data_IF_910956206523
#
_entry.id   IF_910956206523
#
_cell.length_a   1.000
_cell.length_b   1.000
_cell.length_c   1.000
_cell.angle_alpha   90.00
_cell.angle_beta   90.00
_cell.angle_gamma   90.00
#
_symmetry.space_group_name_H-M   'P 1'
#
loop_
_entity.id
_entity.type
_entity.pdbx_description
1 polymer ?
#
# COMPACT_ATOMS: atom_id res chain seq x y z
N UNK A 1 -9.19 -14.67 1.59
CA UNK A 1 -9.66 -12.62 0.55
C UNK A 1 -8.80 -12.26 -0.32
N UNK A 2 -8.56 -11.93 -1.21
CA UNK A 2 -8.25 -11.25 -2.50
C UNK A 2 -8.01 -9.65 -1.92
N UNK A 3 -6.75 -9.11 -1.56
CA UNK A 3 -6.62 -7.46 -1.93
C UNK A 3 -6.18 -6.94 -3.21
N UNK A 4 -6.07 -6.18 -3.51
CA UNK A 4 -5.56 -5.45 -4.25
C UNK A 4 -4.39 -4.37 -3.46
N UNK A 5 -3.51 -4.26 -4.15
CA UNK A 5 -2.59 -3.00 -3.14
C UNK A 5 -1.72 -2.27 -3.82
N UNK A 6 -1.61 -0.82 -3.59
CA UNK A 6 -0.69 -0.18 -3.91
C UNK A 6 0.77 0.77 -3.14
N UNK A 7 1.32 1.22 -3.36
CA UNK A 7 2.19 2.07 -2.45
C UNK A 7 1.52 3.67 -2.70
N UNK A 8 1.91 4.49 -1.75
CA UNK A 8 1.02 5.79 -1.09
C UNK A 8 1.72 6.61 -2.32
N UNK A 9 1.80 7.94 -1.83
CA UNK A 9 2.08 8.75 -2.95
C UNK A 9 2.92 9.84 -2.13
N UNK A 10 3.82 10.53 -2.33
CA UNK A 10 4.28 11.27 -2.30
C UNK A 10 3.55 12.83 -2.12
N UNK A 11 2.64 13.08 -3.40
CA UNK A 11 1.88 13.99 -3.80
C UNK A 11 0.51 13.77 -3.04
N UNK A 12 0.05 14.91 -1.99
CA UNK A 12 -0.95 14.38 -0.63
C UNK A 12 -1.36 15.61 -0.89
N UNK A 13 -2.77 15.71 -0.03
CA UNK A 13 -3.64 16.93 0.26
C UNK A 13 -3.60 17.25 1.35
N UNK A 14 -2.89 18.48 1.80
CA UNK A 14 -2.56 18.82 3.18
C UNK A 14 -4.15 19.40 3.58
N UNK A 15 -4.14 18.60 5.35
CA UNK A 15 -5.04 18.93 6.04
C UNK A 15 -4.62 18.88 7.29
N UNK A 16 -5.34 19.54 8.56
CA UNK A 16 -5.14 19.73 9.53
C UNK A 16 -5.70 18.84 10.55
N UNK A 17 -6.64 18.02 9.55
CA UNK A 17 -8.00 17.26 10.46
C UNK A 17 -7.50 16.21 9.34
N UNK A 18 -7.78 14.57 10.49
CA UNK A 18 -7.73 13.36 9.41
C UNK A 18 -8.45 13.50 8.05
N UNK A 19 -8.35 12.79 7.20
CA UNK A 19 -9.22 12.39 6.03
C UNK A 19 -9.07 11.18 5.59
N UNK A 20 -10.09 10.19 4.79
CA UNK A 20 -10.26 9.19 4.53
C UNK A 20 -8.88 9.04 3.15
N UNK A 21 -7.83 7.86 3.38
CA UNK A 21 -6.68 7.92 2.49
C UNK A 21 -7.19 7.92 1.25
N UNK A 22 -7.90 7.62 0.86
CA UNK A 22 -8.27 7.72 -0.77
C UNK A 22 -8.42 9.46 -1.08
N UNK A 23 -8.44 10.33 -0.28
CA UNK A 23 -8.66 11.32 -0.58
C UNK A 23 -7.52 12.25 -0.08
N UNK A 24 -6.78 11.55 0.90
CA UNK A 24 -5.12 12.45 1.10
C UNK A 24 -4.36 12.05 0.15
N UNK A 25 -3.87 10.80 -0.61
CA UNK A 25 -3.46 10.90 -2.02
C UNK A 25 -3.77 11.03 -2.83
N UNK A 26 -2.80 12.45 -3.64
CA UNK A 26 -3.16 12.43 -4.67
C UNK A 26 -2.33 12.08 -5.96
N UNK A 27 -3.39 10.66 -6.28
CA UNK A 27 -2.45 9.90 -7.40
C UNK A 27 -3.21 9.28 -7.78
N UNK A 28 -3.06 9.10 -9.67
CA UNK A 28 -4.19 8.63 -10.28
C UNK A 28 -4.20 7.23 -10.37
N UNK A 29 -2.86 6.93 -9.73
CA UNK A 29 -2.62 5.92 -9.52
C UNK A 29 -3.39 4.66 -8.95
N UNK A 30 -3.13 5.34 -7.58
CA UNK A 30 -4.07 4.90 -6.66
C UNK A 30 -5.89 4.62 -6.60
N UNK A 31 -6.01 5.89 -7.36
CA UNK A 31 -7.37 5.59 -7.50
C UNK A 31 -7.72 4.67 -9.03
N UNK A 32 -6.59 4.40 -9.76
CA UNK A 32 -7.03 3.20 -10.77
C UNK A 32 -7.08 1.69 -9.92
N UNK A 33 -6.14 1.69 -9.13
CA UNK A 33 -6.32 0.66 -8.47
C UNK A 33 -7.54 -0.03 -7.67
N UNK A 34 -7.98 1.60 -7.03
CA UNK A 34 -9.25 1.19 -6.24
C UNK A 34 -9.91 0.98 -7.03
N UNK A 35 -10.63 1.57 -8.51
CA UNK A 35 -11.32 1.36 -8.91
C UNK A 35 -11.52 -0.09 -9.89
N UNK A 36 -10.42 -0.35 -10.23
CA UNK A 36 -10.05 -2.09 -10.78
C UNK A 36 -10.49 -3.05 -9.28
N UNK A 37 -9.99 -2.40 -7.70
CA UNK A 37 -10.31 -3.54 -6.85
C UNK A 37 -11.98 -3.59 -6.74
N UNK A 38 -12.77 -2.34 -6.93
CA UNK A 38 -14.36 -2.42 -6.69
C UNK A 38 -14.63 -2.62 -7.96
N UNK A 39 -14.37 -2.88 -9.12
CA UNK A 39 -15.06 -3.54 -10.35
C UNK A 39 -14.74 -5.26 -10.15
N UNK A 40 -13.63 -5.87 -9.41
CA UNK A 40 -13.28 -7.21 -9.03
C UNK A 40 -13.90 -7.83 -7.66
N UNK A 41 -14.49 -6.81 -7.10
CA UNK A 41 -15.06 -7.19 -6.08
C UNK A 41 -14.23 -7.83 -5.12
N UNK A 42 -12.65 -6.69 -5.09
CA UNK A 42 -11.79 -7.42 -4.48
C UNK A 42 -11.83 -6.08 -3.08
N UNK A 43 -11.32 -6.77 -2.06
CA UNK A 43 -10.49 -5.79 -1.00
C UNK A 43 -9.39 -4.71 -1.66
N UNK A 44 -9.21 -3.76 -1.01
CA UNK A 44 -8.49 -2.46 -1.85
C UNK A 44 -7.62 -1.90 -0.21
N UNK A 45 -6.55 -2.20 -0.40
CA UNK A 45 -5.38 -1.63 1.13
C UNK A 45 -4.28 -0.58 0.17
N UNK A 46 -3.57 0.63 0.66
CA UNK A 46 -2.48 1.23 -0.07
C UNK A 46 -1.63 1.10 1.17
N UNK A 47 -0.37 0.78 0.99
CA UNK A 47 0.95 0.66 1.59
C UNK A 47 1.29 1.78 1.74
N UNK A 48 1.41 2.40 2.87
CA UNK A 48 1.72 3.44 3.40
C UNK A 48 3.20 3.38 4.31
N UNK A 49 4.19 4.56 4.31
CA UNK A 49 5.35 4.23 4.99
C UNK A 49 5.36 4.01 6.68
N UNK A 50 4.40 5.16 6.82
CA UNK A 50 4.18 5.10 8.14
C UNK A 50 2.94 4.67 8.57
N UNK A 51 1.57 4.42 8.26
CA UNK A 51 0.37 3.19 8.71
C UNK A 51 0.73 2.01 8.16
N UNK A 52 1.30 1.54 7.83
CA UNK A 52 1.19 0.16 7.18
C UNK A 52 0.20 -0.26 5.99
N UNK A 53 -0.60 -1.20 6.11
CA UNK A 53 -1.68 -1.21 4.85
C UNK A 53 -2.88 0.16 5.86
N UNK A 54 -3.28 0.78 4.60
CA UNK A 54 -4.71 1.32 4.85
C UNK A 54 -6.02 1.34 3.87
N UNK A 55 -6.82 1.59 4.30
CA UNK A 55 -7.98 0.99 3.92
C UNK A 55 -8.56 2.64 3.02
N UNK A 56 -8.97 2.66 2.16
CA UNK A 56 -9.38 3.74 1.18
C UNK A 56 -10.58 4.55 1.94
N UNK A 57 -11.21 4.40 2.50
CA UNK A 57 -12.00 5.26 3.58
C UNK A 57 -11.71 5.05 5.28
N UNK A 58 -10.19 4.55 5.47
CA UNK A 58 -9.88 4.49 6.83
C UNK A 58 -9.55 6.17 6.66
N UNK A 59 -9.70 7.01 8.14
CA UNK A 59 -9.22 8.17 8.52
C UNK A 59 -7.60 7.90 8.70
N UNK A 60 -6.81 9.03 8.03
CA UNK A 60 -5.45 9.15 8.65
C UNK A 60 -5.10 10.65 8.17
N UNK A 61 -4.08 10.88 9.24
CA UNK A 61 -3.32 12.22 9.70
C UNK A 61 -2.46 12.51 8.01
N UNK A 62 -2.75 13.76 7.84
CA UNK A 62 -1.26 14.15 6.77
C UNK A 62 0.06 14.41 7.70
N UNK A 63 0.91 12.96 6.90
CA UNK A 63 2.66 12.93 7.08
C UNK A 63 3.26 12.92 6.05
N UNK A 64 4.73 12.90 6.02
CA UNK A 64 5.41 12.90 5.05
C UNK A 64 6.45 11.95 5.84
N UNK A 65 6.32 10.76 4.99
CA UNK A 65 7.37 10.05 5.78
C UNK A 65 7.47 8.77 4.26
N UNK A 66 9.07 8.85 3.67
CA UNK A 66 8.87 8.02 2.64
C UNK A 66 9.96 6.88 3.16
N UNK A 67 9.15 6.16 3.10
CA UNK A 67 9.67 4.62 3.57
C UNK A 67 11.05 4.25 3.32
N UNK A 68 12.14 3.76 3.60
CA UNK A 68 13.82 3.90 3.69
C UNK A 68 13.89 2.62 4.40
N UNK A 69 14.88 1.70 3.27
CA UNK A 69 15.69 0.61 3.20
C UNK A 69 15.57 0.31 4.81
N UNK A 70 16.22 0.92 6.02
CA UNK A 70 16.77 -0.05 7.20
C UNK A 70 15.52 -0.06 7.93
N UNK A 71 14.60 0.49 7.19
CA UNK A 71 12.95 0.68 7.87
C UNK A 71 12.31 -0.83 7.85
N UNK A 72 12.38 -1.36 6.27
CA UNK A 72 11.34 -2.16 5.45
C UNK A 72 11.07 -3.82 6.25
N UNK A 73 12.17 -4.35 7.30
CA UNK A 73 12.02 -5.49 7.95
C UNK A 73 10.85 -5.22 9.40
N UNK A 74 11.18 -3.90 9.93
CA UNK A 74 10.20 -3.90 11.10
C UNK A 74 9.15 -3.41 10.59
N UNK A 75 8.70 -2.76 9.79
CA UNK A 75 7.54 -1.82 9.07
C UNK A 75 6.74 -3.61 8.42
N UNK A 76 7.12 -4.62 7.74
CA UNK A 76 6.82 -5.68 7.16
C UNK A 76 6.30 -6.58 8.25
N UNK A 77 6.80 -6.71 9.37
CA UNK A 77 5.93 -6.81 10.70
C UNK A 77 4.91 -6.63 11.08
N UNK A 78 4.82 -5.15 11.08
CA UNK A 78 3.69 -4.49 11.28
C UNK A 78 2.29 -4.93 9.88
N UNK A 79 2.74 -4.83 8.92
CA UNK A 79 2.19 -5.39 8.02
C UNK A 79 2.18 -6.46 7.70
N UNK A 80 2.47 -7.71 8.07
CA UNK A 80 2.22 -9.02 8.24
C UNK A 80 0.60 -9.03 9.02
N UNK A 81 0.85 -8.34 10.51
CA UNK A 81 0.00 -8.35 11.26
C UNK A 81 -1.29 -8.08 10.86
N UNK A 82 -1.51 -6.85 10.23
CA UNK A 82 -2.47 -6.31 9.20
C UNK A 82 -3.34 -7.19 8.69
N UNK A 83 -2.56 -7.79 7.79
CA UNK A 83 -2.73 -8.98 6.91
C UNK A 83 -3.32 -9.90 7.60
N UNK A 84 -3.15 -10.56 8.34
CA UNK A 84 -3.82 -11.34 9.24
C UNK A 84 -5.25 -10.73 10.04
N UNK A 85 -5.12 -9.40 10.20
CA UNK A 85 -6.25 -9.03 10.88
C UNK A 85 -7.48 -8.59 9.84
N UNK A 86 -7.04 -8.35 8.58
CA UNK A 86 -7.63 -8.01 7.50
C UNK A 86 -7.96 -9.43 6.92
N UNK A 87 -7.86 -10.89 7.38
CA UNK A 87 -8.02 -11.71 6.86
C UNK A 87 -7.70 -11.98 4.97
N UNK A 88 -6.20 -11.27 4.95
CA UNK A 88 -6.41 -11.21 3.95
C UNK A 88 -5.37 -12.11 3.32
N UNK A 89 -5.74 -13.16 1.99
CA UNK A 89 -4.88 -14.43 2.16
C UNK A 89 -3.94 -14.59 0.59
N UNK A 90 -4.18 -13.42 -0.27
CA UNK A 90 -3.44 -13.18 -1.48
C UNK A 90 -3.57 -11.78 -1.55
N UNK A 91 -2.21 -11.38 -1.76
CA UNK A 91 -2.02 -9.64 -2.49
C UNK A 91 -1.62 -9.51 -4.00
N UNK A 92 -2.57 -9.06 -5.06
CA UNK A 92 -1.77 -8.42 -5.83
C UNK A 92 -1.51 -6.92 -6.00
N UNK A 93 -0.05 -6.43 -5.98
CA UNK A 93 0.20 -5.41 -5.65
C UNK A 93 0.62 -4.52 -7.11
N UNK A 94 0.14 -3.73 -7.37
CA UNK A 94 0.67 -2.66 -8.77
C UNK A 94 1.92 -1.46 -8.17
N UNK A 95 2.46 -1.32 -9.30
CA UNK A 95 3.61 -0.62 -9.04
C UNK A 95 3.71 0.21 -10.22
N UNK A 96 4.52 0.98 -10.42
CA UNK A 96 5.33 1.61 -11.69
C UNK A 96 6.45 0.99 -11.83
N UNK A 97 7.21 0.96 -12.66
CA UNK A 97 8.05 0.52 -13.42
C UNK A 97 9.63 1.29 -12.08
N UNK A 98 10.05 0.31 -11.20
CA UNK A 98 11.25 0.86 -10.70
C UNK A 98 12.34 1.75 -11.14
N UNK A 99 12.26 1.47 -12.73
CA UNK A 99 13.44 2.17 -13.16
C UNK A 99 13.02 3.83 -13.60
N UNK A 100 11.90 3.98 -13.22
CA UNK A 100 11.30 5.68 -12.93
C UNK A 100 11.20 6.25 -11.91
N UNK A 101 12.09 5.55 -10.80
CA UNK A 101 11.55 5.57 -8.96
C UNK A 101 12.23 4.63 -8.05
N UNK A 102 13.73 4.97 -7.99
CA UNK A 102 14.37 4.07 -7.09
C UNK A 102 13.85 4.41 -5.76
N UNK A 103 12.91 5.11 -5.30
CA UNK A 103 11.96 5.35 -3.79
C UNK A 103 11.20 4.05 -4.19
N UNK A 104 11.08 3.50 -4.52
CA UNK A 104 9.78 2.40 -4.87
C UNK A 104 10.14 1.06 -4.50
N UNK A 105 11.61 0.41 -4.14
CA UNK A 105 12.55 0.01 -3.71
C UNK A 105 12.16 -0.93 -2.36
N UNK A 106 11.91 -0.26 -1.44
CA UNK A 106 12.26 0.09 -0.23
C UNK A 106 10.33 -1.06 -0.09
N UNK A 107 9.55 -0.27 -0.86
CA UNK A 107 7.84 -0.58 -0.47
C UNK A 107 7.75 -2.14 -0.75
N UNK A 108 8.40 -2.27 -2.63
CA UNK A 108 8.49 -3.47 -2.71
C UNK A 108 9.12 -4.66 -2.16
N UNK A 109 10.35 -4.22 -1.60
CA UNK A 109 10.88 -5.26 -0.50
C UNK A 109 9.98 -5.24 0.64
N UNK A 110 9.44 -4.64 1.09
CA UNK A 110 8.45 -4.74 2.37
C UNK A 110 7.29 -5.55 2.26
N UNK A 111 6.46 -5.52 0.94
CA UNK A 111 5.28 -6.05 0.89
C UNK A 111 5.63 -7.54 0.47
N UNK A 112 6.87 -7.56 -0.25
CA UNK A 112 7.20 -9.19 -0.55
C UNK A 112 7.62 -9.76 1.11
N UNK A 113 8.12 -8.86 1.78
CA UNK A 113 9.03 -9.89 3.44
C UNK A 113 7.54 -9.77 3.98
N UNK A 114 6.43 -8.87 3.80
CA UNK A 114 5.31 -8.95 5.28
C UNK A 114 4.84 -10.31 4.43
N UNK A 115 4.64 -10.21 3.21
CA UNK A 115 3.60 -11.53 2.95
C UNK A 115 4.54 -13.17 2.77
N UNK A 116 5.31 -12.64 3.12
CA UNK A 116 6.45 -14.37 3.09
C UNK A 116 6.00 -14.38 4.54
N UNK A 117 5.91 -13.28 5.72
CA UNK A 117 5.70 -14.16 6.96
C UNK A 117 4.80 -14.13 7.68
N UNK A 118 3.60 -13.67 6.70
CA UNK A 118 2.23 -13.97 6.93
C UNK A 118 1.59 -15.30 5.37
N UNK A 119 2.63 -15.63 5.04
CA UNK A 119 2.68 -17.11 4.45
C UNK A 119 1.33 -16.98 3.17
N UNK A 120 1.22 -15.55 2.77
CA UNK A 120 0.45 -15.34 1.59
C UNK A 120 0.87 -15.47 0.83
N UNK A 121 0.32 -15.74 -0.73
CA UNK A 121 0.76 -15.22 -1.82
C UNK A 121 0.30 -13.58 -2.13
N UNK A 122 1.71 -13.68 -2.98
CA UNK A 122 2.10 -11.97 -3.71
C UNK A 122 2.03 -11.84 -5.03
N UNK A 123 1.55 -11.40 -5.91
CA UNK A 123 1.80 -10.88 -6.84
C UNK A 123 2.12 -9.75 -7.35
N UNK A 124 3.25 -9.08 -7.90
CA UNK A 124 3.65 -7.63 -8.47
C UNK A 124 3.48 -7.67 -9.42
N UNK A 125 2.58 -6.73 -10.01
CA UNK A 125 2.22 -5.95 -11.55
C UNK A 125 2.74 -5.03 -12.11
N UNK A 126 3.46 -4.13 -12.74
CA UNK A 126 3.82 -3.49 -13.07
C UNK A 126 2.91 -2.68 -14.03
N UNK A 127 2.54 -1.43 -13.63
CA UNK A 127 1.50 -0.89 -14.96
C UNK A 127 1.92 -0.08 -16.23
N UNK A 128 1.24 -0.51 -17.21
CA UNK A 128 1.85 -0.07 -18.37
C UNK A 128 2.37 1.88 -18.12
#
# INVERSE_FOLDING_TARGET
MLAYATYCSAQKNYSKKAMPAIQLYDSERISKVFELATSQNAKFVILSGKYGLVEAHQQINYYDHLLNQTEVEAHADVIASQIAAKCISEIVFFTNPVETDPNLLPYIACIGSACEKAKIELKVLVLP
#
